data_IF_048568572746
#
_entry.id   IF_048568572746
#
_cell.length_a   1.000
_cell.length_b   1.000
_cell.length_c   1.000
_cell.angle_alpha   90.00
_cell.angle_beta   90.00
_cell.angle_gamma   90.00
#
_symmetry.space_group_name_H-M   'P 1'
#
loop_
_entity.id
_entity.type
_entity.pdbx_description
1 polymer ?
#
# COMPACT_ATOMS: atom_id res chain seq x y z
N UNK A 1 9.87 59.25 23.95
CA UNK A 1 8.64 58.70 23.65
C UNK A 1 9.16 57.52 22.82
N UNK A 2 9.18 56.17 23.53
CA UNK A 2 9.05 54.93 22.52
C UNK A 2 7.63 54.60 21.96
N UNK A 3 7.89 54.08 20.58
CA UNK A 3 6.40 53.51 20.20
C UNK A 3 7.30 51.71 20.41
N UNK A 4 6.29 51.42 20.87
CA UNK A 4 6.37 49.65 20.78
C UNK A 4 5.48 49.14 19.60
N UNK A 5 5.87 49.16 18.64
CA UNK A 5 5.52 47.97 17.70
C UNK A 5 5.25 46.83 17.74
N UNK A 6 3.81 46.73 18.57
CA UNK A 6 3.70 45.04 18.60
C UNK A 6 3.12 44.71 17.28
N UNK A 7 4.21 43.29 17.07
CA UNK A 7 3.50 42.96 15.68
C UNK A 7 2.73 41.93 16.57
N UNK A 8 1.20 41.80 15.68
CA UNK A 8 0.88 40.85 16.47
C UNK A 8 1.26 39.42 15.08
N UNK A 9 1.81 38.35 15.61
CA UNK A 9 1.95 37.15 15.13
C UNK A 9 0.84 36.72 14.47
N UNK A 10 0.24 36.71 13.61
CA UNK A 10 -1.32 35.57 13.28
C UNK A 10 -0.64 34.55 12.97
N UNK A 11 -0.34 33.63 14.25
CA UNK A 11 -0.41 31.84 13.49
C UNK A 11 -1.62 31.27 13.26
N UNK A 12 -1.71 31.52 11.93
CA UNK A 12 -2.63 30.73 10.80
C UNK A 12 -2.55 29.34 11.31
N UNK A 13 -3.41 28.52 12.23
CA UNK A 13 -3.66 27.79 12.63
C UNK A 13 -4.11 26.69 10.74
N UNK A 14 -3.30 26.35 10.26
CA UNK A 14 -3.30 24.94 9.17
C UNK A 14 -4.40 24.42 9.85
N UNK A 15 -5.78 24.56 10.40
CA UNK A 15 -6.93 23.56 10.31
C UNK A 15 -6.24 22.50 9.38
N UNK A 16 -6.14 21.26 9.50
CA UNK A 16 -5.68 20.04 9.60
C UNK A 16 -7.43 19.40 9.14
N UNK A 17 -7.24 19.73 7.84
CA UNK A 17 -9.01 19.53 7.10
C UNK A 17 -9.08 17.61 7.92
N UNK A 18 -9.10 17.79 8.67
CA UNK A 18 -9.86 16.09 9.42
C UNK A 18 -10.85 15.28 8.14
N UNK A 19 -10.14 14.31 7.37
CA UNK A 19 -10.04 14.01 6.16
C UNK A 19 -11.75 12.95 6.06
N UNK A 20 -12.58 13.39 6.09
CA UNK A 20 -13.75 12.26 6.13
C UNK A 20 -13.94 12.59 4.29
N UNK A 21 -13.36 11.73 3.74
CA UNK A 21 -13.39 11.74 2.15
C UNK A 21 -14.41 10.27 1.73
N UNK A 22 -15.40 10.93 0.98
CA UNK A 22 -16.71 9.82 0.83
C UNK A 22 -16.70 9.91 -1.00
N UNK A 23 -15.92 10.96 -1.46
CA UNK A 23 -15.85 11.11 -2.76
C UNK A 23 -15.06 10.97 -3.57
N UNK A 24 -14.96 10.11 -4.57
CA UNK A 24 -13.69 9.47 -5.29
C UNK A 24 -14.08 9.58 -7.09
N UNK A 25 -12.82 10.15 -7.46
CA UNK A 25 -12.99 10.26 -8.64
C UNK A 25 -12.31 8.53 -9.37
N UNK A 26 -13.01 8.01 -10.29
CA UNK A 26 -12.85 6.30 -10.41
C UNK A 26 -11.47 6.74 -11.50
N UNK A 27 -10.27 5.97 -11.04
CA UNK A 27 -8.84 6.37 -12.36
C UNK A 27 -8.61 4.99 -13.29
N UNK A 28 -9.24 4.21 -13.35
CA UNK A 28 -9.21 2.77 -13.84
C UNK A 28 -10.15 1.68 -12.99
N UNK A 29 -11.41 1.63 -14.22
CA UNK A 29 -12.04 0.38 -13.90
C UNK A 29 -10.95 -1.21 -14.36
N UNK A 30 -11.22 -1.67 -13.38
CA UNK A 30 -10.31 -3.34 -13.09
C UNK A 30 -11.59 -3.93 -12.75
N UNK A 31 -12.95 -4.45 -13.53
CA UNK A 31 -14.15 -5.08 -13.37
C UNK A 31 -14.64 -5.86 -14.83
N UNK A 32 -15.08 -6.80 -15.42
CA UNK A 32 -15.79 -7.42 -16.51
C UNK A 32 -14.94 -8.24 -17.05
N UNK A 33 -15.46 -9.37 -17.98
CA UNK A 33 -15.07 -10.43 -18.37
C UNK A 33 -13.53 -10.55 -18.30
N UNK A 34 -12.72 -11.38 -18.06
CA UNK A 34 -11.10 -11.45 -18.17
C UNK A 34 -10.35 -10.88 -17.18
N UNK A 35 -11.02 -10.11 -15.88
CA UNK A 35 -9.93 -9.82 -14.52
C UNK A 35 -10.86 -10.62 -13.98
N UNK A 36 -9.99 -11.15 -12.98
CA UNK A 36 -10.12 -12.00 -11.27
C UNK A 36 -10.71 -11.07 -10.28
N UNK A 37 -11.69 -11.86 -9.28
CA UNK A 37 -12.41 -11.39 -8.91
C UNK A 37 -12.28 -10.58 -7.94
N UNK A 38 -11.10 -10.34 -7.26
CA UNK A 38 -10.81 -9.89 -5.92
C UNK A 38 -9.85 -8.72 -6.49
N UNK A 39 -9.47 -7.43 -6.29
CA UNK A 39 -8.24 -6.86 -6.28
C UNK A 39 -7.46 -6.66 -5.02
N UNK A 40 -6.14 -6.59 -4.76
CA UNK A 40 -5.64 -6.98 -4.05
C UNK A 40 -4.39 -5.78 -4.29
N UNK A 41 -2.51 -5.72 -4.15
CA UNK A 41 -1.68 -4.85 -3.70
C UNK A 41 -1.74 -4.24 -5.22
N UNK A 42 -1.31 -2.98 -4.99
CA UNK A 42 -0.91 -1.83 -6.42
C UNK A 42 0.34 -1.46 -5.87
N UNK A 43 0.74 -0.65 -6.78
CA UNK A 43 2.26 0.00 -6.33
C UNK A 43 1.81 1.30 -7.76
N UNK A 44 2.37 2.11 -7.30
CA UNK A 44 2.84 3.62 -8.09
C UNK A 44 4.10 4.06 -8.87
N UNK A 45 4.32 3.77 -9.99
CA UNK A 45 5.95 3.72 -10.57
C UNK A 45 6.02 5.19 -11.37
N UNK A 46 6.09 5.98 -10.44
CA UNK A 46 6.22 7.53 -11.08
C UNK A 46 7.05 7.91 -11.84
N UNK A 47 8.21 6.77 -12.03
CA UNK A 47 9.73 7.62 -12.99
C UNK A 47 8.81 7.06 -14.21
N UNK A 48 7.81 5.60 -14.21
CA UNK A 48 7.39 5.76 -15.93
C UNK A 48 6.14 5.97 -16.11
N UNK A 49 5.44 6.48 -14.98
CA UNK A 49 4.19 6.84 -15.22
C UNK A 49 3.13 5.47 -15.16
N UNK A 50 3.34 4.13 -14.41
CA UNK A 50 2.46 3.37 -14.14
C UNK A 50 2.18 3.10 -13.11
N UNK A 51 1.07 2.04 -13.11
CA UNK A 51 0.14 1.54 -12.06
C UNK A 51 0.64 -0.30 -12.02
N UNK A 52 1.26 -0.44 -11.75
CA UNK A 52 0.69 -1.90 -11.35
C UNK A 52 -0.35 -2.32 -10.22
N UNK A 53 -0.89 -2.91 -10.45
CA UNK A 53 -1.83 -3.97 -9.50
C UNK A 53 -2.54 -5.32 -10.16
N UNK A 54 -2.38 -6.30 -8.73
CA UNK A 54 -2.73 -7.60 -8.94
C UNK A 54 -4.25 -8.06 -8.49
N UNK A 55 -4.84 -8.62 -9.12
CA UNK A 55 -5.92 -9.39 -8.67
C UNK A 55 -5.58 -10.85 -8.61
N UNK A 56 -6.69 -11.48 -7.74
CA UNK A 56 -6.38 -12.92 -7.19
C UNK A 56 -8.06 -13.85 -8.09
N UNK A 57 -7.83 -14.52 -8.40
CA UNK A 57 -9.21 -15.81 -8.36
C UNK A 57 -9.14 -16.31 -6.55
N UNK A 58 -10.39 -15.86 -6.04
CA UNK A 58 -10.73 -16.41 -4.51
C UNK A 58 -10.54 -17.93 -4.48
N UNK A 59 -11.12 -18.72 -5.53
CA UNK A 59 -11.65 -20.18 -5.39
C UNK A 59 -10.14 -20.69 -5.55
N UNK A 60 -8.96 -19.95 -6.37
CA UNK A 60 -7.59 -21.27 -6.43
C UNK A 60 -7.07 -20.50 -5.80
N UNK A 61 -6.90 -19.43 -5.67
CA UNK A 61 -5.70 -17.96 -4.91
C UNK A 61 -4.32 -17.77 -6.24
N UNK A 62 -4.77 -18.06 -7.26
CA UNK A 62 -3.99 -17.18 -8.31
C UNK A 62 -4.17 -16.26 -8.74
N UNK A 63 -3.02 -15.37 -9.28
CA UNK A 63 -2.93 -14.01 -9.30
C UNK A 63 -2.95 -13.75 -11.10
N UNK A 64 -3.81 -12.23 -10.97
CA UNK A 64 -3.07 -11.71 -12.31
C UNK A 64 -2.59 -10.37 -11.79
N UNK A 65 -1.09 -10.00 -12.59
CA UNK A 65 -0.99 -8.66 -12.80
C UNK A 65 -0.95 -7.75 -14.08
N UNK A 66 -1.14 -6.78 -13.77
CA UNK A 66 -1.45 -5.30 -14.61
C UNK A 66 -1.03 -4.15 -14.48
N UNK A 67 -0.47 -3.88 -15.43
CA UNK A 67 -0.36 -2.71 -15.72
C UNK A 67 -0.46 -1.32 -16.32
N UNK A 68 -1.02 -0.16 -16.02
CA UNK A 68 -1.91 0.52 -16.73
C UNK A 68 -0.96 2.23 -16.65
N UNK A 69 -1.12 2.38 -17.53
CA UNK A 69 -0.57 3.36 -18.39
C UNK A 69 -1.03 4.65 -17.47
N UNK A 70 -0.33 5.57 -16.54
CA UNK A 70 -0.88 6.70 -15.81
C UNK A 70 -1.41 7.90 -16.89
N UNK A 71 -0.81 7.81 -18.41
CA UNK A 71 -0.78 9.12 -19.71
C UNK A 71 -2.16 8.90 -20.41
N UNK A 72 -3.28 10.24 -20.48
CA UNK A 72 -4.24 10.08 -21.06
C UNK A 72 -5.67 10.54 -20.27
N UNK A 73 -6.72 11.23 -20.62
CA UNK A 73 -7.95 10.90 -20.00
C UNK A 73 -8.76 9.40 -19.44
N UNK A 74 -9.34 9.58 -18.83
CA UNK A 74 -9.70 8.89 -18.42
C UNK A 74 -11.00 7.69 -18.57
N UNK A 75 -10.93 7.94 -19.77
CA UNK A 75 -11.86 7.11 -21.08
C UNK A 75 -11.02 6.63 -21.62
N UNK A 76 -9.55 6.73 -21.40
CA UNK A 76 -8.64 5.55 -22.83
C UNK A 76 -7.66 5.51 -21.89
N UNK A 77 -7.57 5.21 -20.79
CA UNK A 77 -6.53 4.18 -20.86
C UNK A 77 -6.17 3.11 -20.68
N UNK A 78 -5.02 2.84 -20.99
CA UNK A 78 -4.79 1.01 -21.80
C UNK A 78 -4.52 0.34 -20.47
N UNK A 79 -5.25 -0.85 -19.93
CA UNK A 79 -5.15 -1.97 -18.52
C UNK A 79 -4.22 -3.02 -19.88
N UNK A 80 -2.77 -3.20 -19.32
CA UNK A 80 -2.09 -4.33 -19.65
C UNK A 80 -2.67 -5.51 -18.74
N UNK A 81 -2.46 -7.24 -18.93
CA UNK A 81 -2.90 -8.01 -18.44
C UNK A 81 -0.99 -8.21 -18.53
N UNK A 82 -0.40 -8.68 -17.90
CA UNK A 82 1.30 -8.81 -17.82
C UNK A 82 0.96 -10.49 -17.75
N UNK A 83 1.70 -10.92 -18.63
CA UNK A 83 2.51 -12.32 -18.65
C UNK A 83 4.09 -12.91 -18.55
N UNK A 84 3.50 -14.01 -17.37
CA UNK A 84 5.41 -14.47 -17.21
C UNK A 84 6.27 -14.84 -18.48
N UNK A 85 6.99 -14.82 -18.85
CA UNK A 85 7.60 -14.79 -19.60
C UNK A 85 8.60 -16.26 -19.60
N UNK A 86 8.55 -16.84 -18.75
CA UNK A 86 9.02 -18.17 -18.20
C UNK A 86 7.64 -19.05 -18.55
N UNK A 87 6.82 -18.86 -18.75
CA UNK A 87 5.66 -20.16 -18.67
C UNK A 87 4.71 -19.43 -19.57
N UNK A 88 4.74 -18.16 -20.12
CA UNK A 88 3.65 -17.34 -20.87
C UNK A 88 2.18 -17.47 -20.47
N UNK A 89 2.13 -17.74 -19.55
CA UNK A 89 1.10 -17.78 -18.29
C UNK A 89 0.44 -16.18 -17.93
N UNK A 90 -0.87 -15.99 -17.57
CA UNK A 90 -1.34 -14.95 -17.22
C UNK A 90 -1.72 -15.03 -15.45
N UNK A 91 -1.79 -16.19 -15.53
CA UNK A 91 -2.15 -16.69 -14.33
C UNK A 91 -1.25 -17.39 -13.33
N UNK A 92 -0.80 -16.70 -12.67
CA UNK A 92 0.64 -17.29 -11.77
C UNK A 92 0.39 -17.48 -10.14
N UNK A 93 1.56 -18.38 -9.73
CA UNK A 93 1.26 -18.57 -7.89
C UNK A 93 2.05 -17.84 -7.28
N UNK A 94 1.36 -16.57 -7.86
CA UNK A 94 2.12 -15.76 -6.69
C UNK A 94 1.23 -15.35 -5.08
N UNK A 95 0.85 -16.21 -5.01
CA UNK A 95 0.12 -16.01 -3.48
C UNK A 95 -1.14 -15.12 -3.09
N UNK A 96 -1.81 -14.17 -2.58
CA UNK A 96 -2.47 -13.40 -1.94
C UNK A 96 -1.85 -12.36 -2.89
N UNK A 97 -1.18 -12.06 -3.28
CA UNK A 97 -0.59 -10.85 -3.49
C UNK A 97 -1.17 -9.35 -2.70
N UNK A 98 -1.08 -9.39 -1.29
CA UNK A 98 -1.58 -8.43 -1.01
C UNK A 98 -1.22 -7.17 -0.62
N UNK A 99 0.00 -7.58 -1.03
CA UNK A 99 0.88 -5.89 -1.20
C UNK A 99 2.29 -6.04 -2.81
N UNK A 100 2.21 -4.31 -2.97
CA UNK A 100 3.14 -4.47 -4.07
C UNK A 100 3.97 -3.31 -3.88
N UNK A 101 5.37 -3.25 -4.17
CA UNK A 101 5.97 -2.20 -4.40
C UNK A 101 7.44 -2.39 -5.96
N UNK A 102 7.55 -1.18 -5.91
CA UNK A 102 7.84 -1.13 -7.65
C UNK A 102 9.31 -0.14 -7.13
N UNK A 103 10.46 -0.79 -7.93
CA UNK A 103 11.75 0.30 -7.63
C UNK A 103 12.14 0.24 -8.88
N UNK A 104 12.08 1.61 -9.44
CA UNK A 104 12.62 1.66 -11.10
C UNK A 104 13.31 3.07 -11.08
N UNK A 105 13.95 3.29 -12.47
CA UNK A 105 14.84 4.73 -12.59
C UNK A 105 13.79 5.09 -13.74
N UNK A 106 13.88 6.34 -13.91
CA UNK A 106 13.30 6.85 -15.01
C UNK A 106 14.03 6.10 -16.25
N UNK A 107 12.59 6.31 -17.20
CA UNK A 107 12.86 5.53 -18.31
C UNK A 107 13.11 3.81 -19.02
N UNK A 108 13.92 3.29 -17.24
CA UNK A 108 13.91 1.70 -17.36
C UNK A 108 12.78 0.70 -18.17
N UNK A 109 13.24 0.20 -19.05
CA UNK A 109 12.23 -0.69 -19.21
C UNK A 109 12.15 -2.10 -18.92
N UNK A 110 12.62 -2.14 -17.82
CA UNK A 110 13.34 -3.41 -17.06
C UNK A 110 12.85 -2.94 -15.90
N UNK A 111 11.92 -2.78 -14.73
CA UNK A 111 11.43 -2.68 -13.85
C UNK A 111 11.13 -3.73 -12.63
N UNK A 112 11.83 -3.28 -11.23
CA UNK A 112 11.40 -3.94 -10.02
C UNK A 112 10.43 -4.65 -9.06
N UNK A 113 9.36 -5.03 -9.27
CA UNK A 113 8.39 -5.14 -8.89
C UNK A 113 8.29 -6.60 -7.72
N UNK A 114 8.18 -5.64 -6.31
CA UNK A 114 8.39 -7.01 -4.85
C UNK A 114 6.80 -7.03 -5.27
N UNK A 115 6.04 -8.36 -4.75
CA UNK A 115 5.63 -8.84 -4.24
C UNK A 115 5.45 -9.50 -3.06
N UNK A 116 4.49 -9.28 -1.51
CA UNK A 116 3.89 -9.60 -0.89
C UNK A 116 2.91 -10.45 -0.71
N UNK A 117 2.92 -11.73 -0.69
CA UNK A 117 2.39 -12.91 -1.21
C UNK A 117 1.45 -13.23 -0.04
N UNK A 118 1.65 -12.95 1.28
CA UNK A 118 0.97 -12.77 2.42
C UNK A 118 0.48 -14.70 2.68
N UNK A 119 -0.51 -15.00 1.57
CA UNK A 119 -0.96 -16.65 1.78
C UNK A 119 -1.06 -17.16 0.56
N UNK A 120 -1.12 -18.47 0.06
CA UNK A 120 -1.57 -18.78 -1.02
C UNK A 120 -2.96 -19.72 -1.00
N UNK A 121 -3.79 -19.61 0.21
CA UNK A 121 -5.26 -19.93 -0.01
C UNK A 121 -5.14 -20.95 1.33
N UNK A 122 -4.01 -21.58 1.66
CA UNK A 122 -3.91 -22.77 2.81
C UNK A 122 -2.90 -22.27 3.87
N UNK A 123 -2.27 -21.75 3.76
CA UNK A 123 -1.25 -21.52 4.62
C UNK A 123 -0.15 -20.04 4.10
N UNK A 124 0.19 -19.56 5.29
CA UNK A 124 0.87 -17.96 5.11
C UNK A 124 2.23 -18.72 4.39
N UNK A 125 2.45 -17.76 3.39
CA UNK A 125 3.85 -17.31 2.53
C UNK A 125 4.60 -16.84 3.26
N UNK A 126 5.93 -17.72 3.38
CA UNK A 126 6.91 -17.14 3.93
C UNK A 126 8.16 -16.44 3.15
N UNK A 127 7.84 -15.85 2.32
CA UNK A 127 8.93 -15.41 1.10
C UNK A 127 8.45 -14.13 1.12
N UNK A 128 9.06 -12.71 0.17
CA UNK A 128 8.68 -11.93 -0.85
C UNK A 128 9.38 -12.13 -2.08
N UNK A 129 8.56 -11.70 -3.07
CA UNK A 129 8.81 -12.13 -4.62
C UNK A 129 9.22 -11.32 -5.48
N UNK A 130 10.61 -11.10 -6.09
CA UNK A 130 11.11 -9.92 -6.99
C UNK A 130 10.61 -10.71 -7.92
N UNK A 131 10.02 -9.46 -8.92
CA UNK A 131 9.53 -9.88 -10.37
C UNK A 131 10.55 -9.01 -11.05
N UNK A 132 10.77 -9.19 -12.44
CA UNK A 132 11.36 -8.60 -13.66
C UNK A 132 10.33 -7.98 -14.20
N UNK A 133 10.09 -6.52 -14.35
CA UNK A 133 8.87 -6.77 -15.70
C UNK A 133 9.49 -5.59 -16.70
N UNK A 134 8.78 -5.91 -17.77
CA UNK A 134 9.58 -5.41 -19.02
C UNK A 134 8.13 -4.75 -19.71
N UNK A 135 8.45 -3.76 -19.03
CA UNK A 135 7.09 -2.63 -19.52
C UNK A 135 6.92 -2.56 -20.90
N UNK A 136 7.62 -2.62 -22.05
CA UNK A 136 7.45 -2.50 -23.29
C UNK A 136 6.95 -4.27 -23.81
N UNK A 137 7.31 -4.72 -23.49
CA UNK A 137 7.20 -6.43 -23.77
C UNK A 137 5.54 -6.83 -22.95
N UNK A 138 4.85 -5.92 -21.92
CA UNK A 138 3.99 -6.43 -21.11
C UNK A 138 4.08 -7.71 -20.28
N UNK A 139 5.96 -8.41 -20.04
CA UNK A 139 5.24 -9.78 -19.46
C UNK A 139 6.65 -8.89 -18.03
N UNK A 140 6.53 -10.43 -17.20
CA UNK A 140 7.21 -10.28 -16.34
C UNK A 140 8.33 -12.03 -16.02
N UNK A 141 9.38 -11.79 -14.98
CA UNK A 141 9.53 -13.14 -14.74
C UNK A 141 9.94 -13.12 -13.36
N UNK A 142 9.93 -14.29 -12.47
CA UNK A 142 10.43 -13.98 -11.17
C UNK A 142 11.84 -13.96 -11.50
N UNK A 143 12.71 -13.50 -10.35
CA UNK A 143 13.97 -12.53 -10.71
C UNK A 143 14.47 -13.46 -9.71
N UNK A 144 14.12 -13.15 -7.82
CA UNK A 144 14.02 -14.17 -6.65
C UNK A 144 13.14 -14.02 -6.04
N UNK A 145 13.30 -14.68 -5.02
CA UNK A 145 12.56 -15.01 -3.79
C UNK A 145 13.52 -14.50 -2.77
N UNK A 146 12.89 -13.76 -1.74
CA UNK A 146 13.76 -13.87 -0.03
C UNK A 146 12.69 -14.24 0.74
N UNK A 147 13.27 -14.43 1.92
CA UNK A 147 13.01 -14.56 3.63
C UNK A 147 13.25 -13.55 4.43
N UNK A 148 12.34 -13.65 5.33
CA UNK A 148 12.61 -12.01 6.39
C UNK A 148 12.82 -12.99 7.72
N UNK A 149 14.31 -13.39 7.66
CA UNK A 149 14.31 -14.16 9.11
C UNK A 149 14.14 -12.98 10.28
N UNK A 150 13.32 -13.72 11.72
CA UNK A 150 12.95 -12.78 12.18
C UNK A 150 13.37 -14.04 14.06
N UNK A 151 13.93 -13.84 15.00
CA UNK A 151 13.75 -14.78 16.14
C UNK A 151 13.75 -15.71 15.96
N UNK A 152 14.50 -16.19 14.91
CA UNK A 152 14.83 -17.96 14.56
C UNK A 152 13.45 -18.27 13.60
N UNK A 153 12.54 -17.60 13.39
CA UNK A 153 11.72 -18.22 11.88
C UNK A 153 11.74 -17.11 11.25
N UNK A 154 11.47 -17.67 9.49
CA UNK A 154 10.87 -17.06 8.93
C UNK A 154 9.57 -16.12 8.82
N UNK A 155 9.10 -15.10 8.31
CA UNK A 155 7.94 -14.58 8.88
C UNK A 155 7.25 -14.53 7.39
N UNK A 156 5.79 -14.41 7.77
CA UNK A 156 5.14 -14.16 6.53
C UNK A 156 4.60 -12.69 6.28
N UNK A 157 4.63 -12.37 5.00
CA UNK A 157 4.59 -10.54 4.51
C UNK A 157 3.26 -10.44 4.23
N UNK A 158 3.07 -9.44 3.99
CA UNK A 158 1.28 -8.75 4.01
C UNK A 158 1.59 -7.41 3.61
N UNK A 159 2.31 -6.66 4.09
CA UNK A 159 2.63 -5.32 3.29
C UNK A 159 4.32 -5.12 2.90
N UNK A 160 4.16 -4.29 1.69
CA UNK A 160 5.51 -3.59 1.43
C UNK A 160 5.44 -2.46 1.44
N UNK A 161 5.98 -1.50 1.16
CA UNK A 161 6.64 0.07 0.48
C UNK A 161 7.95 0.17 0.00
N UNK A 162 8.43 1.27 -0.54
CA UNK A 162 9.73 1.47 -1.39
C UNK A 162 9.72 3.10 -0.95
N UNK A 163 10.49 3.70 0.01
CA UNK A 163 10.81 4.64 -0.12
C UNK A 163 11.94 5.45 -0.87
N UNK A 164 11.38 5.78 -1.81
CA UNK A 164 12.56 6.32 -2.77
C UNK A 164 13.71 7.61 -2.15
N UNK A 165 13.29 8.47 -1.48
CA UNK A 165 14.35 9.50 -0.47
C UNK A 165 15.20 8.55 0.65
N UNK A 166 14.76 7.47 1.00
CA UNK A 166 15.45 6.93 1.81
C UNK A 166 16.70 5.86 1.53
N UNK A 167 16.14 5.05 0.50
CA UNK A 167 16.40 4.22 -0.61
C UNK A 167 16.38 2.62 0.64
N UNK A 168 14.94 2.58 1.17
CA UNK A 168 14.76 1.70 1.49
C UNK A 168 12.93 0.86 1.25
N UNK A 169 13.16 -0.35 1.79
CA UNK A 169 11.98 -0.80 2.11
C UNK A 169 11.43 -0.71 3.05
N UNK A 170 9.87 -0.71 3.46
CA UNK A 170 9.47 -0.73 4.26
C UNK A 170 8.26 -2.38 4.59
N UNK A 171 8.53 -3.48 5.38
CA UNK A 171 8.02 -4.51 5.17
C UNK A 171 7.78 -4.74 6.54
N UNK A 172 6.11 -5.36 6.07
CA UNK A 172 5.27 -5.61 7.16
C UNK A 172 4.35 -6.87 7.36
N UNK A 173 4.82 -7.83 8.75
CA UNK A 173 4.65 -8.83 9.10
C UNK A 173 3.88 -8.80 10.51
N UNK A 174 2.22 -9.19 10.21
CA UNK A 174 1.02 -8.83 11.29
C UNK A 174 1.00 -7.28 11.97
N UNK A 175 1.52 -7.07 12.96
CA UNK A 175 1.96 -6.09 13.48
C UNK A 175 3.41 -5.26 13.72
N UNK A 176 3.79 -5.96 13.37
CA UNK A 176 5.41 -5.62 13.00
C UNK A 176 5.80 -5.55 11.61
N UNK A 177 6.92 -4.27 11.40
CA UNK A 177 7.48 -3.28 10.46
C UNK A 177 8.56 -3.36 10.16
N UNK A 178 9.53 -3.66 9.79
CA UNK A 178 11.01 -3.82 9.34
C UNK A 178 11.25 -3.10 8.42
N UNK A 179 12.49 -1.71 8.50
CA UNK A 179 13.04 -1.30 7.62
C UNK A 179 14.43 -1.41 7.14
N UNK A 180 14.60 -1.60 5.95
CA UNK A 180 15.82 -2.51 5.48
C UNK A 180 15.68 -2.30 3.87
N UNK A 181 16.85 -3.37 3.44
CA UNK A 181 16.94 -3.48 1.80
C UNK A 181 17.01 -5.46 1.37
N UNK A 182 17.13 -5.77 0.46
CA UNK A 182 16.90 -6.83 -0.49
C UNK A 182 18.55 -7.07 0.05
N UNK A 183 19.32 -8.19 0.48
CA UNK A 183 20.35 -8.85 0.31
C UNK A 183 19.91 -10.36 -0.73
N UNK A 184 20.95 -9.94 -2.29
CA UNK A 184 20.30 -10.66 -3.62
C UNK A 184 21.64 -11.83 -2.73
N UNK A 185 22.68 -11.96 -1.84
CA UNK A 185 23.73 -12.51 -2.09
C UNK A 185 23.09 -13.79 -1.27
N UNK A 186 22.09 -13.14 -0.28
CA UNK A 186 21.39 -14.41 0.70
C UNK A 186 20.24 -14.86 0.53
N UNK A 187 19.60 -14.03 -0.37
CA UNK A 187 18.26 -14.22 -0.75
C UNK A 187 17.41 -14.04 0.60
N UNK A 188 17.48 -12.78 1.44
CA UNK A 188 17.33 -12.66 2.47
C UNK A 188 17.28 -10.74 2.28
N UNK A 189 15.93 -10.64 3.14
CA UNK A 189 15.05 -8.75 3.28
C UNK A 189 16.11 -8.74 5.03
N UNK A 190 17.43 -7.77 4.91
CA UNK A 190 18.09 -7.80 5.91
C UNK A 190 17.61 -6.32 6.23
N UNK A 191 16.80 -6.35 7.83
CA UNK A 191 16.54 -5.40 8.33
C UNK A 191 17.39 -4.81 9.18
N UNK A 192 17.65 -3.07 9.50
CA UNK A 192 17.79 -2.12 10.50
C UNK A 192 17.57 -1.92 11.12
N UNK A 193 15.77 -1.42 11.20
CA UNK A 193 14.92 -1.51 11.96
C UNK A 193 13.74 -1.66 12.13
N UNK A 194 13.30 -2.04 13.24
CA UNK A 194 11.98 -2.53 13.49
C UNK A 194 10.86 -1.49 14.01
N UNK A 195 9.48 -1.56 13.93
CA UNK A 195 8.12 -0.68 14.77
C UNK A 195 7.40 -1.44 14.86
N UNK A 196 6.61 -1.06 15.56
CA UNK A 196 4.93 -1.59 15.76
C UNK A 196 4.23 -0.16 15.63
N UNK A 197 2.71 -0.51 15.09
CA UNK A 197 1.76 0.49 14.88
C UNK A 197 0.64 0.40 16.08
N UNK A 198 0.46 1.45 16.82
CA UNK A 198 -0.68 1.65 17.83
C UNK A 198 -2.36 1.80 16.41
N UNK A 199 -3.05 0.82 16.33
CA UNK A 199 -3.87 1.22 15.64
C UNK A 199 -5.38 0.88 16.47
N UNK A 200 -5.29 0.69 17.31
CA UNK A 200 -6.74 0.75 18.48
C UNK A 200 -7.54 1.94 18.03
N UNK A 201 -7.59 3.06 17.88
CA UNK A 201 -8.21 4.38 17.50
C UNK A 201 -7.82 4.79 16.23
N UNK A 202 -9.28 5.34 15.56
CA UNK A 202 -9.02 6.40 14.77
C UNK A 202 -9.66 7.82 14.58
N UNK A 203 -9.18 8.95 14.51
CA UNK A 203 -9.90 10.11 14.31
C UNK A 203 -10.87 10.56 12.84
N UNK A 204 -11.85 9.96 12.65
CA UNK A 204 -12.78 10.61 11.88
C UNK A 204 -13.54 11.60 12.15
N UNK A 205 -13.52 12.32 11.02
CA UNK A 205 -14.37 13.49 11.09
C UNK A 205 -14.53 13.70 12.53
N UNK A 206 -13.77 14.39 13.54
CA UNK A 206 -13.65 14.81 14.48
C UNK A 206 -14.10 13.90 16.13
N UNK A 207 -14.61 12.50 14.92
CA UNK A 207 -14.79 11.30 16.28
C UNK A 207 -14.07 10.61 15.92
N UNK A 208 -13.65 9.71 17.45
CA UNK A 208 -12.85 8.57 18.01
C UNK A 208 -13.69 7.25 17.33
N UNK A 209 -12.82 6.61 16.18
CA UNK A 209 -13.60 5.68 15.99
C UNK A 209 -12.59 4.07 16.59
N UNK A 210 -13.30 2.77 16.92
CA UNK A 210 -12.41 1.59 17.28
C UNK A 210 -12.38 1.22 15.92
N UNK A 211 -11.17 1.09 15.91
CA UNK A 211 -10.43 0.24 14.54
C UNK A 211 -9.56 -0.73 15.32
N UNK A 212 -9.71 -1.52 16.33
CA UNK A 212 -9.00 -2.47 17.10
C UNK A 212 -9.04 -3.65 16.21
N UNK A 213 -10.34 -4.03 15.79
CA UNK A 213 -10.92 -4.98 15.11
C UNK A 213 -10.86 -5.10 13.48
N UNK A 214 -10.01 -3.80 13.06
CA UNK A 214 -10.31 -3.87 11.61
C UNK A 214 -8.99 -4.64 11.19
N UNK A 215 -9.42 -5.12 9.84
CA UNK A 215 -8.44 -5.79 8.72
C UNK A 215 -7.09 -5.03 8.36
N UNK A 216 -6.48 -4.81 8.54
CA UNK A 216 -5.03 -4.22 8.16
C UNK A 216 -4.77 -4.99 6.40
N UNK A 217 -4.50 -4.04 5.72
CA UNK A 217 -4.38 -4.52 3.93
C UNK A 217 -3.16 -4.11 3.91
N UNK A 218 -2.89 -3.44 2.77
CA UNK A 218 -1.31 -3.06 2.31
C UNK A 218 -1.03 -1.92 2.88
N UNK A 219 0.23 -1.41 2.75
CA UNK A 219 0.98 0.01 3.62
C UNK A 219 1.35 0.57 2.04
N UNK A 220 1.60 2.12 2.28
CA UNK A 220 2.67 2.84 1.78
C UNK A 220 3.25 3.89 2.41
N UNK A 221 3.96 4.46 1.52
CA UNK A 221 5.35 5.62 2.23
C UNK A 221 5.42 6.52 1.13
N UNK A 222 4.81 7.88 2.07
CA UNK A 222 5.22 8.82 0.71
C UNK A 222 5.31 10.33 1.77
N UNK A 223 6.52 10.59 1.48
CA UNK A 223 7.00 11.59 2.40
C UNK A 223 6.96 12.43 4.09
N UNK A 224 7.35 11.34 4.20
CA UNK A 224 8.03 10.73 5.72
C UNK A 224 6.70 10.51 6.22
N UNK A 225 5.25 10.18 5.87
CA UNK A 225 4.11 9.59 6.43
C UNK A 225 3.94 7.87 5.91
N UNK A 226 3.74 7.05 6.56
CA UNK A 226 3.60 5.74 6.17
C UNK A 226 1.63 5.88 6.35
N UNK A 227 0.85 5.21 5.45
CA UNK A 227 -0.13 5.28 4.84
C UNK A 227 -0.94 3.45 5.22
N UNK A 228 -1.63 3.23 6.06
CA UNK A 228 -1.97 1.54 6.07
C UNK A 228 -3.90 1.87 6.11
N UNK A 229 -4.30 1.39 5.03
CA UNK A 229 -5.39 1.19 4.70
C UNK A 229 -6.13 -0.20 5.76
N UNK A 230 -7.23 0.46 6.14
CA UNK A 230 -7.84 -0.97 7.23
C UNK A 230 -9.44 -1.15 6.48
N UNK A 231 -9.87 -2.62 6.88
CA UNK A 231 -11.19 -2.57 6.09
C UNK A 231 -12.16 -2.68 7.59
N UNK A 232 -12.95 -2.90 7.67
CA UNK A 232 -14.15 -2.75 8.65
C UNK A 232 -14.64 -4.39 8.67
N UNK A 233 -14.70 -5.56 9.09
CA UNK A 233 -14.80 -6.79 9.13
C UNK A 233 -16.96 -6.60 9.20
N UNK A 234 -16.98 -7.35 8.58
CA UNK A 234 -18.96 -7.62 8.40
C UNK A 234 -19.13 -8.92 9.73
N UNK A 235 -20.32 -9.00 9.67
CA UNK A 235 -21.06 -9.73 10.86
C UNK A 235 -20.76 -11.23 10.66
N UNK A 236 -19.84 -11.93 9.23
CA UNK A 236 -19.34 -12.95 9.02
C UNK A 236 -17.75 -13.12 8.41
N UNK A 237 -17.26 -11.81 9.37
CA UNK A 237 -15.90 -11.92 9.24
C UNK A 237 -14.92 -11.82 7.97
N UNK A 238 -15.75 -10.92 6.95
CA UNK A 238 -15.38 -10.46 5.50
C UNK A 238 -15.25 -9.30 5.92
N UNK A 239 -14.58 -8.56 4.68
CA UNK A 239 -14.54 -7.10 4.53
C UNK A 239 -16.58 -6.42 4.51
N UNK A 240 -16.93 -5.37 4.71
CA UNK A 240 -17.62 -4.35 4.86
C UNK A 240 -17.55 -3.52 4.03
N UNK A 241 -18.34 -2.27 4.02
CA UNK A 241 -18.58 -1.37 3.27
C UNK A 241 -17.90 -0.17 3.85
N UNK A 242 -17.01 -0.05 4.72
CA UNK A 242 -16.21 0.50 5.37
C UNK A 242 -14.94 0.48 5.44
N UNK A 243 -14.07 1.77 4.99
CA UNK A 243 -12.77 1.38 4.91
C UNK A 243 -12.05 2.61 6.02
N UNK A 244 -11.03 2.59 6.55
CA UNK A 244 -10.43 3.65 7.12
C UNK A 244 -8.62 3.86 6.39
N UNK A 245 -8.24 4.97 6.36
CA UNK A 245 -6.70 4.66 6.22
C UNK A 245 -6.25 5.97 7.05
N UNK A 246 -5.23 5.25 8.24
CA UNK A 246 -4.80 5.50 9.03
C UNK A 246 -3.41 6.38 8.43
N UNK A 247 -2.71 7.37 9.21
CA UNK A 247 -1.66 7.81 8.80
C UNK A 247 -0.31 7.54 10.32
N UNK A 248 0.70 7.57 9.79
CA UNK A 248 1.29 7.87 10.64
C UNK A 248 3.24 8.74 10.26
N UNK A 249 3.82 9.39 11.03
CA UNK A 249 4.47 9.87 11.10
C UNK A 249 6.05 9.06 11.02
N UNK A 250 6.54 9.47 10.01
CA UNK A 250 7.92 8.17 10.59
C UNK A 250 8.68 8.81 9.50
N UNK A 251 9.97 9.08 10.25
CA UNK A 251 11.15 9.75 9.96
C UNK A 251 12.57 8.29 9.79
N UNK A 252 12.74 8.31 8.91
CA UNK A 252 13.20 6.57 8.36
C UNK A 252 14.87 6.96 8.85
N UNK A 253 15.21 7.67 8.22
CA UNK A 253 16.74 7.95 8.93
C UNK A 253 17.07 8.26 9.99
N UNK A 254 15.80 8.94 10.92
CA UNK A 254 16.16 9.26 12.71
C UNK A 254 15.97 8.00 12.84
N UNK A 255 14.78 7.16 12.78
CA UNK A 255 14.70 6.18 13.21
C UNK A 255 16.03 4.74 12.85
N UNK A 256 16.37 4.71 11.72
CA UNK A 256 17.92 3.81 11.62
C UNK A 256 19.28 4.26 12.40
N UNK A 257 18.82 5.78 12.72
CA UNK A 257 19.86 6.12 13.59
C UNK A 257 19.93 5.63 15.22
N UNK A 258 18.70 6.05 15.79
CA UNK A 258 18.12 5.42 16.76
C UNK A 258 18.22 3.93 17.35
N UNK A 259 17.94 3.10 16.05
CA UNK A 259 18.37 2.11 16.55
C UNK A 259 19.83 1.50 16.35
N UNK A 260 20.93 2.20 15.61
CA UNK A 260 22.14 2.06 15.72
C UNK A 260 22.53 2.08 17.09
N UNK A 261 22.41 3.33 18.28
CA UNK A 261 21.94 3.76 19.21
C UNK A 261 22.05 3.22 19.91
N UNK A 262 20.86 2.03 20.30
CA UNK A 262 20.44 0.87 20.78
C UNK A 262 20.46 -0.22 20.37
N UNK A 263 21.38 -0.98 21.26
CA UNK A 263 21.59 -2.36 20.18
C UNK A 263 20.59 -3.65 20.10
N UNK A 264 20.81 -4.05 18.59
CA UNK A 264 19.66 -4.28 18.46
C UNK A 264 18.66 -5.26 18.78
N UNK A 265 18.67 -5.85 20.07
CA UNK A 265 17.55 -6.85 20.80
C UNK A 265 16.59 -7.03 21.12
N UNK A 266 16.56 -5.34 21.37
CA UNK A 266 15.16 -5.33 21.69
C UNK A 266 13.94 -3.74 21.29
N UNK A 267 14.91 -3.17 20.17
CA UNK A 267 14.62 -2.04 19.95
C UNK A 267 12.94 -1.93 19.03
N UNK A 268 12.35 -1.81 19.37
CA UNK A 268 10.54 -1.51 18.93
C UNK A 268 10.04 -0.22 19.30
N UNK A 269 10.25 0.65 18.22
CA UNK A 269 9.23 2.21 18.20
C UNK A 269 7.36 1.72 18.35
N UNK A 270 6.87 2.15 19.11
CA UNK A 270 5.46 2.12 18.78
C UNK A 270 5.15 3.58 18.21
N UNK A 271 4.92 3.28 16.71
CA UNK A 271 4.14 4.83 16.53
C UNK A 271 2.90 4.71 16.60
N UNK A 272 2.31 6.10 16.38
CA UNK A 272 0.42 6.73 16.83
C UNK A 272 -0.06 7.54 15.59
N UNK A 273 -1.33 6.96 15.32
CA UNK A 273 -1.95 8.23 14.13
C UNK A 273 -1.74 9.19 14.42
N UNK A 274 -1.67 10.36 13.17
CA UNK A 274 -2.07 11.70 13.71
C UNK A 274 -3.36 11.89 13.51
N UNK A 275 -4.03 13.06 14.45
CA UNK A 275 -5.31 12.97 13.92
C UNK A 275 -6.03 13.79 12.60
N UNK A 276 -5.04 14.39 12.69
CA UNK A 276 -5.21 15.53 11.23
C UNK A 276 -5.55 14.52 9.74
N UNK A 277 -4.85 13.59 10.21
CA UNK A 277 -5.04 12.76 8.34
C UNK A 277 -5.22 11.11 8.50
N UNK A 278 -6.21 10.89 9.59
CA UNK A 278 -7.52 9.68 9.00
C UNK A 278 -8.11 9.48 8.35
N UNK A 279 -8.27 9.00 7.60
CA UNK A 279 -9.64 8.87 6.93
C UNK A 279 -10.82 7.84 7.17
N UNK A 280 -12.14 7.98 6.32
CA UNK A 280 -12.67 7.09 6.53
C UNK A 280 -13.62 7.02 4.72
N UNK A 281 -13.87 5.94 4.33
CA UNK A 281 -14.90 5.70 3.07
C UNK A 281 -15.38 4.79 3.58
N UNK A 282 -16.73 5.18 3.26
CA UNK A 282 -17.77 4.80 3.61
C UNK A 282 -18.76 4.83 2.19
N UNK A 283 -19.28 3.78 1.11
CA UNK A 283 -20.39 3.81 0.69
C UNK A 283 -21.62 3.18 0.59
N UNK A 284 -22.46 3.89 0.60
CA UNK A 284 -24.11 3.22 1.10
C UNK A 284 -24.82 2.93 -0.70
N UNK A 285 -23.91 2.85 -1.57
CA UNK A 285 -24.30 2.19 -3.05
C UNK A 285 -23.70 0.95 -2.86
N UNK A 286 -22.48 0.21 -2.11
CA UNK A 286 -22.25 -0.90 -2.13
C UNK A 286 -22.18 -1.90 -1.31
N UNK A 287 -22.30 -3.13 -0.98
CA UNK A 287 -22.42 -4.37 0.04
C UNK A 287 -20.74 -4.38 0.33
N UNK A 288 -20.12 -4.50 -0.27
CA UNK A 288 -18.59 -4.28 0.06
C UNK A 288 -17.82 -3.37 -1.04
N UNK A 289 -17.07 -2.66 0.16
CA UNK A 289 -16.06 -1.06 -0.37
C UNK A 289 -14.92 -1.70 0.83
N UNK A 290 -13.69 -2.42 0.15
CA UNK A 290 -12.44 -2.79 0.99
C UNK A 290 -11.29 -1.74 -0.10
N UNK A 291 -10.62 -0.95 0.66
CA UNK A 291 -9.61 -0.49 0.32
C UNK A 291 -8.45 -1.46 0.48
N UNK A 292 -7.77 -1.99 -0.88
CA UNK A 292 -6.55 -2.79 -0.16
C UNK A 292 -5.58 -2.61 -0.24
N UNK A 293 -4.71 -1.21 -1.01
CA UNK A 293 -4.33 -0.83 -1.54
C UNK A 293 -3.97 0.84 -1.43
N UNK A 294 -3.37 1.53 -1.26
CA UNK A 294 -3.16 2.63 -1.59
C UNK A 294 -1.55 2.99 -1.64
N UNK A 295 -1.25 4.21 -2.92
CA UNK A 295 0.01 4.68 -3.47
C UNK A 295 -0.13 6.41 -3.75
N UNK A 296 0.72 6.73 -3.94
CA UNK A 296 1.01 8.38 -4.54
C UNK A 296 1.40 8.28 -5.90
N UNK A 297 1.12 9.73 -6.35
CA UNK A 297 2.09 10.09 -7.39
C UNK A 297 2.03 11.78 -7.50
N UNK A 298 2.94 12.33 -7.24
CA UNK A 298 2.72 13.68 -7.11
C UNK A 298 2.22 14.41 -6.10
N UNK A 299 1.53 13.87 -5.28
CA UNK A 299 0.78 14.42 -4.00
C UNK A 299 -0.83 14.04 -4.18
N UNK A 300 -1.12 13.39 -5.46
CA UNK A 300 -2.18 12.62 -5.71
C UNK A 300 -2.35 10.91 -5.03
N UNK A 301 -3.14 11.07 -3.86
CA UNK A 301 -3.63 9.83 -3.32
C UNK A 301 -3.90 8.87 -4.47
N UNK A 302 -3.65 7.62 -4.87
CA UNK A 302 -4.55 6.62 -5.66
C UNK A 302 -4.78 5.50 -4.66
N UNK A 303 -5.85 5.03 -4.63
CA UNK A 303 -6.22 3.65 -4.11
C UNK A 303 -6.79 2.76 -4.51
N UNK A 304 -6.87 1.61 -4.06
CA UNK A 304 -7.25 0.34 -5.27
C UNK A 304 -8.78 -0.50 -3.92
N UNK A 305 -9.94 -0.69 -4.94
CA UNK A 305 -11.11 -1.21 -3.95
C UNK A 305 -11.07 -2.59 -4.94
N UNK A 306 -11.21 -3.49 -3.80
CA UNK A 306 -12.32 -4.64 -3.72
C UNK A 306 -13.86 -4.34 -3.34
N UNK A 307 -14.62 -4.28 -4.41
CA UNK A 307 -16.11 -3.67 -4.05
C UNK A 307 -17.14 -4.50 -4.72
N UNK A 308 -18.29 -4.55 -4.12
CA UNK A 308 -19.28 -5.39 -5.18
C UNK A 308 -20.69 -4.72 -4.11
N UNK A 309 -21.63 -4.74 -5.70
CA UNK A 309 -22.89 -4.69 -5.12
C UNK A 309 -23.62 -5.74 -5.69
N UNK A 310 -24.65 -6.18 -4.55
CA UNK A 310 -25.49 -7.16 -5.56
C UNK A 310 -24.91 -8.31 -6.03
N UNK A 311 -23.81 -8.79 -5.47
CA UNK A 311 -23.37 -10.22 -6.04
C UNK A 311 -22.35 -10.10 -7.11
N UNK A 312 -22.40 -8.51 -7.71
CA UNK A 312 -21.23 -8.34 -8.73
C UNK A 312 -20.33 -7.54 -8.52
N UNK A 313 -19.33 -8.08 -9.26
CA UNK A 313 -17.81 -7.09 -8.48
C UNK A 313 -17.59 -5.94 -9.37
N UNK A 314 -16.85 -4.45 -8.80
CA UNK A 314 -16.72 -3.46 -9.30
C UNK A 314 -15.68 -2.91 -8.88
N UNK A 315 -14.55 -3.76 -9.13
CA UNK A 315 -12.99 -3.60 -8.74
C UNK A 315 -12.94 -2.34 -9.32
N UNK A 316 -11.65 -1.60 -8.51
CA UNK A 316 -11.30 -0.30 -9.99
C UNK A 316 -9.95 0.28 -8.90
N UNK A 317 -9.51 0.99 -9.48
CA UNK A 317 -8.02 2.08 -8.65
C UNK A 317 -9.15 3.50 -8.83
N UNK A 318 -9.09 4.34 -8.44
CA UNK A 318 -9.77 5.39 -7.70
C UNK A 318 -8.47 6.56 -7.21
N UNK A 319 -9.09 7.45 -7.57
CA UNK A 319 -8.53 8.44 -6.38
C UNK A 319 -9.61 9.53 -5.80
N UNK A 320 -8.93 10.10 -4.66
CA UNK A 320 -9.54 10.88 -3.67
C UNK A 320 -9.94 12.39 -4.50
N UNK A 321 -10.97 12.87 -4.77
CA UNK A 321 -11.10 14.01 -5.45
C UNK A 321 -10.69 15.38 -4.57
N UNK A 322 -10.87 15.34 -2.96
CA UNK A 322 -10.37 16.44 -2.40
C UNK A 322 -8.81 16.61 -1.30
N UNK A 323 -8.24 15.09 -2.12
CA UNK A 323 -7.12 14.74 -1.07
C UNK A 323 -6.02 15.12 -1.80
N UNK A 324 -5.56 16.57 -0.87
CA UNK A 324 -4.48 17.27 -1.72
C UNK A 324 -2.91 17.14 -0.65
N UNK A 325 -2.19 16.15 -1.10
CA UNK A 325 -1.16 15.91 0.25
C UNK A 325 -0.75 17.40 0.02
N UNK A 326 0.23 18.32 1.03
CA UNK A 326 0.27 19.67 0.74
C UNK A 326 1.23 19.73 -0.29
N UNK A 327 1.15 20.86 -0.51
CA UNK A 327 2.47 21.26 -1.79
C UNK A 327 2.76 22.59 -0.58
#
# INVERSE_FOLDING_TARGET
MAVILCSSMWSATVQAQSGYFNTYTTYSAMSGSGFYTSMQGMAVDRNNNMIYAAKINTSNHMTQLYAIKMNGSSSNRTVKLLKNSDTNSTSNDLGHANDLAVKAQKGDDQVSLYVAPMSDGVKYVKKIVKLSVNTKKNTYKVAKSYVLPYQGANLSISGITYSVGADKFIVRSGNRFFIGNFNDQKGQFEYEATFTLNYTKAIVNQSVVDVSKYILQGISFYQGTLYVPLSKPDSNGGASNVSVILTYPLNINQMLKEQKETPAKDFSKELFTRKDLSFRITSSAFTLFEIEAVDFDDGTLYFNTNRGKNGTQEDMIATFNDYNYYK
#
